data_IF_655163320489
#
_entry.id   IF_655163320489
#
_cell.length_a   1.000
_cell.length_b   1.000
_cell.length_c   1.000
_cell.angle_alpha   90.00
_cell.angle_beta   90.00
_cell.angle_gamma   90.00
#
_symmetry.space_group_name_H-M   'P 1'
#
loop_
_entity.id
_entity.type
_entity.pdbx_description
1 polymer ?
#
# COMPACT_ATOMS: atom_id res chain seq x y z
N UNK A 1 -26.50 3.76 22.07
CA UNK A 1 -25.34 3.31 23.12
C UNK A 1 -24.20 2.66 22.94
N UNK A 2 -23.68 2.82 21.82
CA UNK A 2 -22.59 2.75 21.06
C UNK A 2 -21.29 3.25 21.88
N UNK A 3 -21.80 4.31 22.08
CA UNK A 3 -20.52 4.98 22.58
C UNK A 3 -19.99 4.63 24.49
N UNK A 4 -20.66 4.00 25.28
CA UNK A 4 -20.39 2.99 25.96
C UNK A 4 -19.93 2.25 26.02
N UNK A 5 -20.04 0.78 25.06
CA UNK A 5 -18.92 0.57 24.89
C UNK A 5 -17.71 0.17 24.01
N UNK A 6 -17.58 1.25 22.91
CA UNK A 6 -16.51 1.76 22.51
C UNK A 6 -15.60 2.35 23.63
N UNK A 7 -15.60 3.06 24.86
CA UNK A 7 -15.15 3.46 26.15
C UNK A 7 -14.65 2.09 26.62
N UNK A 8 -15.63 0.94 27.06
CA UNK A 8 -15.32 0.16 27.90
C UNK A 8 -13.66 -1.02 27.09
N UNK A 9 -14.16 -1.21 25.72
CA UNK A 9 -13.34 -1.35 25.17
C UNK A 9 -12.22 -0.98 24.87
N UNK A 10 -11.78 0.53 24.67
CA UNK A 10 -10.98 1.32 24.98
C UNK A 10 -10.27 1.12 26.30
N UNK A 11 -10.92 1.06 27.96
CA UNK A 11 -10.19 0.65 29.20
C UNK A 11 -9.41 -0.45 28.95
N UNK A 12 -10.57 -1.41 28.97
CA UNK A 12 -9.98 -2.98 28.91
C UNK A 12 -8.79 -3.15 27.93
N UNK A 13 -8.58 -2.59 26.65
CA UNK A 13 -7.17 -2.53 25.82
C UNK A 13 -6.21 -2.16 26.25
N UNK A 14 -6.30 -1.16 26.98
CA UNK A 14 -5.51 -0.11 28.09
C UNK A 14 -5.08 -0.55 29.17
N UNK A 15 -5.70 -1.60 29.92
CA UNK A 15 -5.32 -2.27 31.14
C UNK A 15 -4.51 -3.57 30.70
N UNK A 16 -4.95 -4.36 29.56
CA UNK A 16 -4.00 -5.50 29.30
C UNK A 16 -3.14 -4.78 28.67
N UNK A 17 -2.72 -3.64 28.30
CA UNK A 17 -1.40 -3.42 27.81
C UNK A 17 -0.39 -2.82 29.25
N UNK A 18 -1.22 -2.47 30.11
CA UNK A 18 -0.56 -2.22 31.06
C UNK A 18 0.09 -3.31 31.86
N UNK A 19 -0.78 -4.56 32.19
CA UNK A 19 -0.42 -5.63 32.48
C UNK A 19 0.65 -6.72 31.87
N UNK A 20 0.87 -6.18 30.61
CA UNK A 20 1.32 -7.28 29.55
C UNK A 20 2.87 -6.39 29.35
N UNK A 21 2.90 -5.16 29.85
CA UNK A 21 4.16 -4.16 29.65
C UNK A 21 5.55 -5.21 30.14
N UNK A 22 6.32 -5.03 29.87
CA UNK A 22 7.71 -5.71 29.82
C UNK A 22 7.79 -7.13 29.92
N UNK A 23 7.03 -7.86 29.59
CA UNK A 23 6.73 -9.48 29.54
C UNK A 23 6.96 -9.95 28.19
N UNK A 24 8.41 -10.78 27.55
CA UNK A 24 8.65 -11.29 26.30
C UNK A 24 7.49 -11.59 26.18
N UNK A 25 7.34 -11.22 24.25
CA UNK A 25 5.93 -12.09 23.53
C UNK A 25 6.21 -13.45 23.89
N UNK A 26 4.70 -13.97 23.66
CA UNK A 26 4.36 -15.36 23.90
C UNK A 26 4.20 -15.98 22.31
N UNK A 27 5.01 -17.03 22.34
CA UNK A 27 4.84 -17.79 20.94
C UNK A 27 3.55 -17.14 20.19
N UNK A 28 2.46 -17.28 20.57
CA UNK A 28 1.45 -17.13 20.10
C UNK A 28 1.34 -15.59 19.47
N UNK A 29 1.75 -14.65 20.14
CA UNK A 29 1.93 -12.70 19.87
C UNK A 29 3.22 -13.14 18.57
N UNK A 30 3.84 -13.87 18.39
CA UNK A 30 5.32 -13.83 17.38
C UNK A 30 4.40 -14.83 16.24
N UNK A 31 3.73 -15.30 16.57
CA UNK A 31 3.37 -16.00 15.38
C UNK A 31 2.41 -15.32 14.95
N UNK A 32 1.53 -14.47 15.16
CA UNK A 32 0.47 -13.41 14.59
C UNK A 32 1.25 -12.45 14.14
N UNK A 33 2.21 -12.09 14.73
CA UNK A 33 3.10 -10.90 14.31
C UNK A 33 4.15 -11.29 12.95
N UNK A 34 4.31 -13.01 12.96
CA UNK A 34 5.06 -13.22 11.61
C UNK A 34 4.24 -13.45 10.25
N UNK A 35 2.79 -13.94 10.82
CA UNK A 35 1.57 -13.65 9.87
C UNK A 35 1.21 -12.44 9.02
N UNK A 36 0.79 -11.48 10.06
CA UNK A 36 0.56 -10.11 9.27
C UNK A 36 1.63 -9.48 8.68
N UNK A 37 3.31 -9.51 9.15
CA UNK A 37 4.21 -9.64 7.95
C UNK A 37 4.29 -10.00 6.77
N UNK A 38 3.59 -11.75 7.22
CA UNK A 38 3.82 -12.24 5.35
C UNK A 38 2.49 -11.31 5.06
N UNK A 39 1.42 -11.09 5.51
CA UNK A 39 0.27 -10.48 4.47
C UNK A 39 1.20 -8.89 4.20
N UNK A 40 1.48 -8.19 4.92
CA UNK A 40 2.08 -6.96 4.27
C UNK A 40 2.94 -6.83 3.16
N UNK A 41 3.71 -7.99 3.25
CA UNK A 41 4.48 -8.43 2.44
C UNK A 41 4.09 -8.54 0.65
N UNK A 42 3.35 -9.74 1.26
CA UNK A 42 2.13 -9.82 0.10
C UNK A 42 1.02 -8.64 -0.70
N UNK A 43 1.09 -7.72 0.19
CA UNK A 43 0.27 -6.67 -0.04
C UNK A 43 0.90 -5.75 -0.28
N UNK A 44 2.28 -5.45 -0.59
CA UNK A 44 3.07 -4.27 -1.88
C UNK A 44 3.20 -5.50 -2.46
N UNK A 45 3.21 -6.75 -2.61
CA UNK A 45 3.82 -6.79 -4.53
C UNK A 45 2.35 -7.11 -4.92
N UNK A 46 1.22 -7.64 -4.60
CA UNK A 46 0.09 -7.23 -4.93
C UNK A 46 0.01 -5.98 -5.61
N UNK A 47 -0.09 -4.83 -4.68
CA UNK A 47 -0.28 -3.46 -5.12
C UNK A 47 0.64 -2.92 -6.84
N UNK A 48 2.30 -3.68 -6.58
CA UNK A 48 3.47 -3.51 -7.11
C UNK A 48 2.75 -4.16 -8.73
N UNK A 49 1.87 -5.35 -8.78
CA UNK A 49 1.33 -5.96 -10.07
C UNK A 49 0.27 -5.07 -10.33
N UNK A 50 -0.75 -5.24 -9.43
CA UNK A 50 -1.93 -4.34 -10.36
C UNK A 50 -1.54 -2.82 -10.70
N UNK A 51 -0.90 -2.12 -10.43
CA UNK A 51 0.03 -0.82 -10.66
C UNK A 51 0.51 -1.21 -12.00
N UNK A 52 1.30 -2.41 -12.40
CA UNK A 52 1.88 -2.70 -13.83
C UNK A 52 0.71 -3.49 -14.73
N UNK A 53 -0.19 -3.75 -14.25
CA UNK A 53 -1.91 -4.36 -14.70
C UNK A 53 -2.63 -2.80 -15.54
N UNK A 54 -2.78 -1.95 -14.80
CA UNK A 54 -3.33 -0.60 -14.78
C UNK A 54 -2.88 0.33 -16.14
N UNK A 55 -1.04 0.37 -15.85
CA UNK A 55 -0.33 0.71 -16.99
C UNK A 55 -0.14 0.15 -18.00
N UNK A 56 -1.09 -1.58 -18.50
CA UNK A 56 -0.75 -2.10 -19.77
C UNK A 56 -2.32 -1.88 -20.09
N UNK A 57 -3.49 -2.05 -19.25
CA UNK A 57 -4.76 -1.27 -19.86
C UNK A 57 -4.80 -0.65 -20.18
N UNK A 58 -4.03 0.81 -19.81
CA UNK A 58 -3.99 2.37 -19.88
C UNK A 58 -3.62 1.98 -21.75
N UNK A 59 -2.66 1.34 -22.19
CA UNK A 59 -2.40 1.42 -23.72
C UNK A 59 -2.90 0.22 -24.67
N UNK A 60 -4.05 -0.37 -24.26
CA UNK A 60 -4.43 -1.43 -25.09
C UNK A 60 -5.75 -0.88 -24.92
N UNK A 61 -6.35 -1.69 -26.45
CA UNK A 61 -8.09 -1.46 -26.25
C UNK A 61 -8.76 -2.20 -25.27
N UNK A 62 -9.61 -1.89 -24.32
CA UNK A 62 -10.49 -2.94 -23.41
C UNK A 62 -11.22 -3.88 -24.11
N UNK A 63 -11.34 -3.51 -25.51
CA UNK A 63 -12.52 -4.51 -25.94
C UNK A 63 -11.49 -5.77 -27.13
N UNK A 64 -10.19 -5.47 -26.81
CA UNK A 64 -9.63 -6.77 -27.25
C UNK A 64 -9.25 -7.60 -26.32
N UNK A 65 -8.96 -9.11 -27.05
CA UNK A 65 -8.55 -10.35 -26.24
C UNK A 65 -7.41 -9.50 -24.88
N UNK A 66 -6.43 -9.16 -25.14
CA UNK A 66 -5.59 -8.43 -24.47
C UNK A 66 -6.10 -7.66 -22.89
N UNK A 67 -7.27 -6.94 -23.52
CA UNK A 67 -8.00 -5.73 -22.81
C UNK A 67 -8.82 -6.54 -21.46
N UNK A 68 -9.31 -7.81 -22.32
CA UNK A 68 -10.39 -8.12 -21.22
C UNK A 68 -9.53 -9.47 -20.03
N UNK A 69 -8.18 -9.94 -20.83
CA UNK A 69 -7.63 -10.91 -19.46
C UNK A 69 -6.73 -9.80 -18.92
N UNK A 70 -6.39 -8.59 -19.22
CA UNK A 70 -5.26 -7.57 -17.90
C UNK A 70 -6.70 -7.31 -17.18
N UNK A 71 -7.65 -6.69 -17.62
CA UNK A 71 -8.63 -6.32 -16.86
C UNK A 71 -9.28 -7.71 -15.71
N UNK A 72 -9.63 -9.12 -16.08
CA UNK A 72 -9.94 -9.21 -14.92
C UNK A 72 -7.85 -10.13 -14.27
N UNK A 73 -7.54 -10.29 -14.48
CA UNK A 73 -5.87 -10.10 -13.95
C UNK A 73 -6.33 -9.34 -13.03
N UNK A 74 -6.31 -7.62 -13.39
CA UNK A 74 -6.97 -6.74 -12.53
C UNK A 74 -7.93 -6.42 -11.28
N UNK A 75 -9.08 -7.53 -11.42
CA UNK A 75 -10.00 -8.18 -10.67
C UNK A 75 -9.35 -9.09 -9.35
N UNK A 76 -8.71 -10.30 -10.48
CA UNK A 76 -8.27 -11.01 -9.27
C UNK A 76 -6.80 -10.15 -8.58
N UNK A 77 -6.37 -9.70 -8.48
CA UNK A 77 -5.40 -8.87 -7.78
C UNK A 77 -5.99 -7.69 -6.66
N UNK A 78 -7.52 -7.38 -7.06
CA UNK A 78 -8.49 -6.73 -6.09
C UNK A 78 -9.03 -7.39 -5.48
N UNK A 79 -9.23 -8.68 -5.05
CA UNK A 79 -9.58 -9.46 -4.68
C UNK A 79 -8.50 -10.06 -3.62
N UNK A 80 -7.48 -10.54 -4.22
CA UNK A 80 -6.32 -11.12 -3.27
C UNK A 80 -6.44 -9.65 -2.74
N UNK A 81 -6.23 -8.30 -2.41
CA UNK A 81 -5.80 -7.12 -1.68
C UNK A 81 -6.92 -7.54 -0.44
N UNK A 82 -8.41 -7.63 -0.69
CA UNK A 82 -9.68 -7.46 0.35
C UNK A 82 -9.03 -8.31 0.90
N UNK A 83 -8.63 -9.85 0.57
CA UNK A 83 -8.39 -10.97 1.17
C UNK A 83 -7.45 -10.84 2.38
N UNK A 84 -6.14 -10.11 1.95
CA UNK A 84 -5.40 -9.91 2.78
C UNK A 84 -5.76 -8.57 3.76
N UNK A 85 -6.53 -7.63 3.35
CA UNK A 85 -7.37 -6.90 4.35
C UNK A 85 -8.08 -7.46 5.48
N UNK A 86 -8.93 -7.83 4.98
CA UNK A 86 -9.40 -9.21 5.76
C UNK A 86 -8.63 -10.16 7.01
N UNK A 87 -7.53 -10.37 6.73
CA UNK A 87 -6.69 -10.93 7.50
C UNK A 87 -6.03 -10.60 8.46
N UNK A 88 -5.75 -9.32 8.03
CA UNK A 88 -4.96 -8.61 8.73
C UNK A 88 -6.09 -7.96 10.07
N UNK A 89 -7.07 -7.61 9.06
CA UNK A 89 -8.27 -7.13 10.30
C UNK A 89 -9.11 -8.30 11.24
N UNK A 90 -8.83 -9.56 10.98
CA UNK A 90 -8.80 -10.47 11.96
C UNK A 90 -7.76 -10.77 12.92
N UNK A 91 -6.55 -10.46 12.63
CA UNK A 91 -5.18 -10.56 13.44
C UNK A 91 -5.27 -9.38 14.59
N UNK A 92 -6.46 -8.16 13.95
CA UNK A 92 -5.88 -7.19 14.81
C UNK A 92 -4.68 -6.45 14.47
N UNK A 93 -4.35 -5.26 15.09
CA UNK A 93 -3.44 -5.09 16.05
C UNK A 93 -1.98 -5.75 16.38
N UNK A 94 -0.97 -5.87 16.05
CA UNK A 94 0.53 -6.10 16.51
C UNK A 94 0.62 -6.32 17.82
N UNK A 95 0.98 -7.37 18.10
CA UNK A 95 0.46 -7.62 20.10
C UNK A 95 2.25 -7.17 20.80
N UNK A 96 3.11 -7.55 19.27
CA UNK A 96 4.39 -7.32 19.90
C UNK A 96 5.04 -5.98 20.29
N UNK A 97 5.04 -5.51 21.49
CA UNK A 97 5.32 -4.41 21.64
C UNK A 97 6.63 -3.50 20.66
N UNK A 98 6.69 -2.53 20.21
CA UNK A 98 7.94 -1.86 19.21
C UNK A 98 7.70 -2.33 18.05
N UNK A 99 7.02 -3.57 17.66
CA UNK A 99 7.44 -3.97 16.37
C UNK A 99 7.23 -2.79 15.22
N UNK A 100 8.20 -2.58 14.74
CA UNK A 100 8.02 -1.72 13.22
C UNK A 100 7.63 -2.49 11.97
N UNK A 101 7.52 -3.68 12.19
CA UNK A 101 7.90 -4.30 10.95
C UNK A 101 6.35 -4.55 10.07
N UNK A 102 5.45 -3.79 10.74
CA UNK A 102 4.18 -3.69 10.04
C UNK A 102 3.59 -2.59 9.57
N UNK A 103 3.25 -1.94 8.81
CA UNK A 103 2.58 -0.27 8.07
C UNK A 103 1.03 -0.87 9.14
N UNK A 104 0.85 0.36 10.25
CA UNK A 104 0.11 0.49 11.26
C UNK A 104 -0.85 0.85 10.00
N UNK A 105 -2.15 0.44 10.61
CA UNK A 105 -3.42 0.26 9.97
C UNK A 105 -3.97 1.84 10.13
N UNK A 106 -3.49 2.62 8.74
CA UNK A 106 -3.45 4.35 8.78
C UNK A 106 -4.70 4.00 8.75
N UNK A 107 -5.68 4.53 10.43
CA UNK A 107 -6.87 5.19 10.05
C UNK A 107 -7.96 5.67 9.09
N UNK A 108 -8.34 5.68 8.53
CA UNK A 108 -9.43 5.99 7.16
C UNK A 108 -9.89 7.46 6.98
N UNK A 109 -8.77 8.21 7.47
CA UNK A 109 -8.44 9.59 7.17
C UNK A 109 -7.37 10.17 7.00
N UNK A 110 -7.16 9.91 5.36
CA UNK A 110 -6.50 11.26 4.71
C UNK A 110 -5.67 10.31 3.58
N UNK A 111 -6.11 10.85 1.96
CA UNK A 111 -5.20 10.49 0.87
C UNK A 111 -5.69 9.28 0.47
N UNK A 112 -7.16 8.96 -0.09
CA UNK A 112 -7.61 9.15 -1.32
C UNK A 112 -6.30 9.00 -2.61
N UNK A 113 -5.58 8.40 -2.94
CA UNK A 113 -5.11 8.41 -4.29
C UNK A 113 -5.22 9.01 -5.21
N UNK A 114 -6.23 9.74 -5.28
CA UNK A 114 -6.48 9.91 -6.74
C UNK A 114 -5.57 10.88 -6.97
N UNK A 115 -4.87 10.32 -7.85
CA UNK A 115 -4.49 11.42 -8.88
C UNK A 115 -3.03 12.59 -8.17
N UNK A 116 -1.84 11.79 -8.64
CA UNK A 116 -0.81 12.93 -8.98
C UNK A 116 0.45 12.02 -9.50
N UNK A 117 -0.37 12.09 -11.04
CA UNK A 117 0.43 12.41 -12.37
C UNK A 117 1.24 13.57 -11.90
N UNK A 118 2.45 13.51 -11.17
CA UNK A 118 3.44 14.68 -11.33
C UNK A 118 4.33 14.23 -12.47
N UNK A 119 3.98 15.22 -13.19
CA UNK A 119 4.73 15.23 -14.74
C UNK A 119 5.97 16.42 -14.15
N UNK A 120 7.40 15.41 -13.88
CA UNK A 120 8.38 16.35 -13.86
C UNK A 120 8.90 16.12 -15.39
N UNK A 121 8.99 16.83 -16.94
CA UNK A 121 9.71 16.67 -17.62
C UNK A 121 10.71 17.97 -17.84
N UNK A 122 12.21 17.53 -17.57
CA UNK A 122 13.17 18.22 -17.30
C UNK A 122 14.35 17.47 -17.58
N UNK A 123 14.42 17.06 -18.74
CA UNK A 123 15.86 16.81 -19.24
C UNK A 123 16.56 18.02 -19.69
N UNK A 124 16.90 18.65 -19.08
CA UNK A 124 18.25 19.88 -19.46
C UNK A 124 19.34 19.22 -19.98
N UNK A 125 19.00 19.95 -21.69
CA UNK A 125 19.84 19.53 -22.36
C UNK A 125 21.66 20.92 -22.29
N UNK A 126 22.49 19.84 -21.85
CA UNK A 126 23.65 20.71 -21.44
C UNK A 126 24.47 19.44 -22.42
N UNK A 127 25.05 20.27 -23.46
CA UNK A 127 26.26 19.59 -24.29
C UNK A 127 26.54 21.28 -24.82
N UNK A 128 27.63 21.86 -24.38
CA UNK A 128 27.96 22.84 -24.87
C UNK A 128 28.99 22.37 -25.95
N UNK A 129 29.28 23.10 -26.79
CA UNK A 129 30.45 23.58 -27.63
C UNK A 129 30.31 23.48 -29.17
N UNK A 130 30.37 24.89 -29.63
CA UNK A 130 30.73 25.58 -30.81
C UNK A 130 31.00 25.12 -31.82
N UNK A 131 29.62 26.09 -32.68
CA UNK A 131 30.57 27.02 -33.96
C UNK A 131 29.53 27.79 -34.90
N UNK A 132 29.61 28.29 -34.65
CA UNK A 132 29.74 30.32 -35.34
C UNK A 132 28.55 30.45 -36.30
N UNK A 133 27.45 30.88 -35.81
CA UNK A 133 26.81 32.00 -36.93
C UNK A 133 27.57 32.82 -37.95
N UNK A 134 27.33 32.78 -39.61
CA UNK A 134 26.35 33.80 -39.32
C UNK A 134 25.42 33.85 -40.42
N UNK A 135 24.79 34.45 -40.80
CA UNK A 135 23.38 35.20 -40.83
C UNK A 135 21.70 34.94 -41.85
N UNK A 136 20.76 34.89 -41.57
CA UNK A 136 20.24 34.74 -42.14
C UNK A 136 19.65 35.95 -43.84
N UNK A 137 19.67 35.12 -44.70
CA UNK A 137 18.83 36.32 -45.82
C UNK A 137 17.90 35.36 -46.77
N UNK A 138 16.24 36.07 -46.11
CA UNK A 138 15.44 35.77 -47.17
C UNK A 138 15.39 34.79 -48.37
#
# INVERSE_FOLDING_TARGET
MDNQLDELLRELKEQSKKENGGRPPTEDEIAKCKKLQECDKRKLDVRKMARRVRKRLNKIDPASEEGIQATEELERYKEAMAIMERTIAHYGECAVLNCSKHIPPTNASSRSETDASSCAEMDTTTLEEVRSRPPRHQ
#
